data_IF_197756920315
#
_entry.id   IF_197756920315
#
_cell.length_a   1.000
_cell.length_b   1.000
_cell.length_c   1.000
_cell.angle_alpha   90.00
_cell.angle_beta   90.00
_cell.angle_gamma   90.00
#
_symmetry.space_group_name_H-M   'P 1'
#
loop_
_entity.id
_entity.type
_entity.pdbx_description
1 polymer ?
#
# COMPACT_ATOMS: atom_id res chain seq x y z
N UNK A 1 20.77 17.01 -15.76
CA UNK A 1 21.24 15.91 -14.57
C UNK A 1 20.88 14.70 -14.66
N UNK A 2 21.33 13.97 -14.56
CA UNK A 2 21.54 12.41 -14.37
C UNK A 2 21.07 12.05 -13.14
N UNK A 3 19.29 11.55 -13.15
CA UNK A 3 19.36 10.72 -11.75
C UNK A 3 20.03 9.09 -11.66
N UNK A 4 21.23 9.08 -11.92
CA UNK A 4 21.71 7.75 -11.43
C UNK A 4 20.53 6.75 -11.08
N UNK A 5 19.87 6.31 -11.27
CA UNK A 5 18.85 5.63 -11.36
C UNK A 5 19.55 3.84 -10.90
N UNK A 6 19.93 3.26 -9.42
CA UNK A 6 20.38 2.37 -8.84
C UNK A 6 19.12 1.27 -9.36
N UNK A 7 19.98 -0.24 -9.95
CA UNK A 7 18.67 -1.19 -10.08
C UNK A 7 17.93 -1.11 -8.98
N UNK A 8 16.31 -0.42 -9.29
CA UNK A 8 15.36 -0.78 -8.63
C UNK A 8 14.80 -1.92 -8.25
N UNK A 9 14.76 -2.47 -7.49
CA UNK A 9 13.67 -3.56 -7.38
C UNK A 9 12.21 -3.45 -7.94
N UNK A 10 12.08 -4.21 -8.58
CA UNK A 10 10.49 -3.70 -9.81
C UNK A 10 9.45 -3.65 -8.27
N UNK A 11 9.38 -1.89 -8.99
CA UNK A 11 8.44 -0.97 -7.93
C UNK A 11 7.27 -2.28 -7.30
N UNK A 12 6.76 -3.36 -8.22
CA UNK A 12 5.67 -3.75 -7.74
C UNK A 12 5.78 -4.95 -6.49
N UNK A 13 6.89 -5.11 -6.31
CA UNK A 13 7.34 -5.96 -5.07
C UNK A 13 7.14 -5.48 -4.07
N UNK A 14 7.78 -3.79 -3.92
CA UNK A 14 7.15 -3.18 -3.07
C UNK A 14 6.05 -2.39 -2.55
N UNK A 15 5.03 -2.47 -3.56
CA UNK A 15 3.74 -2.66 -3.62
C UNK A 15 2.51 -3.24 -3.06
N UNK A 16 1.77 -3.06 -2.49
CA UNK A 16 0.99 -3.43 -1.51
C UNK A 16 -0.38 -2.68 -2.07
N UNK A 17 -1.42 -3.89 -2.34
CA UNK A 17 -2.84 -3.23 -2.33
C UNK A 17 -4.24 -3.70 -1.35
N UNK A 18 -4.36 -2.32 -0.79
CA UNK A 18 -5.63 -2.91 0.35
C UNK A 18 -6.53 -3.24 0.29
N UNK A 19 -7.36 -4.25 0.32
CA UNK A 19 -8.70 -4.43 0.16
C UNK A 19 -9.44 -4.06 1.75
N UNK A 20 -10.90 -3.10 1.55
CA UNK A 20 -11.50 -3.26 2.74
C UNK A 20 -11.58 -1.79 3.42
N UNK A 21 -11.37 -0.63 2.98
CA UNK A 21 -10.95 0.19 3.66
C UNK A 21 -12.00 1.02 4.05
N UNK A 22 -12.17 1.69 5.06
CA UNK A 22 -13.77 2.65 5.29
C UNK A 22 -13.70 3.38 4.25
N UNK A 23 -14.93 3.83 4.03
CA UNK A 23 -15.36 4.88 3.21
C UNK A 23 -14.77 6.51 3.88
N UNK A 24 -14.53 6.57 4.81
CA UNK A 24 -13.60 7.70 5.46
C UNK A 24 -12.22 7.50 5.37
N UNK A 25 -11.42 6.78 4.86
CA UNK A 25 -10.01 6.15 4.59
C UNK A 25 -9.87 8.01 3.74
N UNK A 26 -8.79 8.69 4.44
CA UNK A 26 -7.56 8.90 2.90
C UNK A 26 -6.40 8.45 3.14
N UNK A 27 -5.89 9.15 1.57
CA UNK A 27 -4.44 8.79 1.79
C UNK A 27 -3.69 8.94 2.89
N UNK A 28 -3.96 10.01 3.46
CA UNK A 28 -3.37 10.27 4.87
C UNK A 28 -3.56 9.80 5.97
N UNK A 29 -4.45 9.25 6.31
CA UNK A 29 -5.18 8.19 7.33
C UNK A 29 -3.89 6.74 6.83
N UNK A 30 -4.41 6.30 5.73
CA UNK A 30 -3.89 5.04 5.28
C UNK A 30 -2.40 5.16 5.06
N UNK A 31 -1.61 5.92 4.41
CA UNK A 31 -0.26 6.44 4.88
C UNK A 31 0.19 6.77 6.52
N UNK A 32 -0.44 7.73 7.29
CA UNK A 32 0.11 7.29 8.44
C UNK A 32 -0.09 6.22 9.45
N UNK A 33 -1.11 5.37 8.78
CA UNK A 33 -1.06 3.72 9.58
C UNK A 33 0.37 3.02 8.50
N UNK A 34 -0.04 2.98 7.80
CA UNK A 34 1.45 2.16 6.95
C UNK A 34 2.45 2.53 7.27
N UNK A 35 3.01 3.63 7.63
CA UNK A 35 4.08 4.25 7.82
C UNK A 35 4.96 3.40 9.17
N UNK A 36 4.06 2.75 9.90
CA UNK A 36 4.94 2.38 10.97
C UNK A 36 5.16 1.03 10.73
N UNK A 37 5.22 0.70 9.77
CA UNK A 37 6.58 -0.60 8.98
C UNK A 37 7.72 -0.02 8.46
N UNK A 38 7.50 0.82 7.58
CA UNK A 38 8.72 1.33 7.03
C UNK A 38 7.97 2.61 6.12
N UNK A 39 9.07 3.33 5.39
CA UNK A 39 9.06 4.25 4.73
C UNK A 39 8.11 4.44 3.27
N UNK A 40 7.11 5.27 3.46
CA UNK A 40 5.87 4.85 2.32
C UNK A 40 7.05 5.79 1.13
N UNK A 41 7.15 5.30 -0.63
CA UNK A 41 7.40 6.32 -1.24
C UNK A 41 5.78 6.81 -2.17
N UNK A 42 4.79 5.91 -2.24
CA UNK A 42 3.70 6.34 -2.30
C UNK A 42 2.27 5.99 -2.04
N UNK A 43 1.54 6.50 -1.65
CA UNK A 43 0.26 6.13 -0.77
C UNK A 43 -0.80 6.31 -1.46
N UNK A 44 -2.02 5.68 -2.01
CA UNK A 44 -2.96 6.05 -2.87
C UNK A 44 -4.39 5.58 -2.43
N UNK A 45 -5.09 6.47 -2.16
CA UNK A 45 -6.86 5.51 -1.81
C UNK A 45 -7.44 6.13 -3.49
N UNK A 46 -8.30 4.99 -3.68
CA UNK A 46 -9.08 4.72 -4.65
C UNK A 46 -10.68 4.48 -4.32
N UNK A 47 -11.59 5.36 -3.98
CA UNK A 47 -12.81 5.39 -3.53
C UNK A 47 -13.50 5.39 -5.06
N UNK A 48 -14.57 3.88 -4.53
CA UNK A 48 -15.42 4.11 -5.97
C UNK A 48 -16.56 4.17 -5.32
N UNK A 49 -17.57 5.33 -5.63
CA UNK A 49 -18.59 5.36 -5.28
C UNK A 49 -20.24 4.42 -5.01
N UNK A 50 -19.68 3.44 -6.08
CA UNK A 50 -21.01 2.07 -6.12
C UNK A 50 -19.85 0.69 -5.25
N UNK A 51 -18.88 1.14 -4.91
CA UNK A 51 -18.20 -0.72 -4.48
C UNK A 51 -16.98 -0.02 -3.58
N UNK A 52 -16.40 -1.35 -3.07
CA UNK A 52 -16.02 -1.08 -1.42
C UNK A 52 -14.24 -0.38 -1.96
N UNK A 53 -14.25 0.37 -0.98
CA UNK A 53 -12.55 1.56 -1.09
C UNK A 53 -11.55 0.49 -1.07
N UNK A 54 -10.54 0.84 -1.55
CA UNK A 54 -8.95 0.17 -1.54
C UNK A 54 -8.30 1.23 -1.47
N UNK A 55 -7.21 0.74 -1.69
CA UNK A 55 -6.09 1.43 -1.60
C UNK A 55 -4.44 0.94 -2.12
N UNK A 56 -3.77 1.67 -2.77
CA UNK A 56 -2.41 0.98 -2.70
C UNK A 56 -1.18 1.80 -2.03
N UNK A 57 -0.49 0.98 -1.48
CA UNK A 57 0.76 1.66 -0.42
C UNK A 57 2.05 1.20 -1.08
N UNK A 58 3.09 1.93 -1.48
CA UNK A 58 4.01 1.49 -2.49
C UNK A 58 5.53 2.13 -0.85
N UNK A 59 6.33 1.18 -1.00
CA UNK A 59 7.14 1.05 0.37
C UNK A 59 8.70 1.62 -0.35
N UNK A 60 9.73 2.05 0.42
CA UNK A 60 11.11 2.05 -0.01
C UNK A 60 11.73 1.02 -0.82
N UNK A 61 11.29 -0.20 0.24
CA UNK A 61 11.71 -1.52 0.27
C UNK A 61 10.98 -2.34 0.11
N UNK A 62 11.30 -3.77 -0.36
CA UNK A 62 10.64 -4.96 -0.08
C UNK A 62 10.50 -5.55 1.22
N UNK A 63 11.50 -5.53 2.41
CA UNK A 63 11.83 -5.97 3.12
C UNK A 63 10.11 -5.33 4.18
N UNK A 64 10.12 -3.96 3.69
CA UNK A 64 9.08 -3.35 4.41
C UNK A 64 7.50 -3.82 4.20
N UNK A 65 7.63 -4.20 3.14
CA UNK A 65 6.54 -5.15 2.96
C UNK A 65 6.07 -6.23 3.36
N UNK A 66 7.02 -7.27 3.61
CA UNK A 66 7.35 -7.85 4.44
C UNK A 66 6.34 -7.93 5.95
N UNK A 67 7.71 -7.05 6.54
CA UNK A 67 6.87 -6.86 8.04
C UNK A 67 5.75 -5.89 8.05
N UNK A 68 5.21 -5.46 7.20
CA UNK A 68 3.51 -4.63 7.01
C UNK A 68 2.96 -6.21 6.81
N UNK A 69 3.15 -6.93 5.88
CA UNK A 69 2.52 -8.48 5.44
C UNK A 69 1.97 -9.04 6.99
N UNK A 70 2.94 -8.92 7.91
CA UNK A 70 3.39 -10.16 8.56
C UNK A 70 2.67 -9.06 10.21
N UNK A 71 2.86 -8.30 10.12
CA UNK A 71 2.15 -7.24 10.79
C UNK A 71 0.50 -7.19 10.99
N UNK A 72 -0.56 -8.23 10.36
CA UNK A 72 -1.70 -8.22 9.87
C UNK A 72 -2.09 -9.33 10.93
N UNK A 73 -3.71 -9.07 11.78
CA UNK A 73 -4.08 -8.16 11.04
C UNK A 73 -4.56 -6.90 11.14
N UNK A 74 -4.57 -5.79 9.96
CA UNK A 74 -4.05 -4.54 9.88
C UNK A 74 -5.80 -3.43 10.48
N UNK A 75 -5.54 -2.75 11.00
CA UNK A 75 -6.79 -2.02 11.32
C UNK A 75 -6.84 -0.71 11.40
N UNK A 76 -7.25 0.39 9.87
CA UNK A 76 -7.05 1.64 9.47
C UNK A 76 -8.51 2.27 9.70
N UNK A 77 -8.76 3.57 10.28
CA UNK A 77 -9.79 3.73 10.97
C UNK A 77 -11.21 3.46 11.15
N UNK A 78 -10.73 2.31 12.15
CA UNK A 78 -11.62 1.17 12.87
C UNK A 78 -12.22 -0.16 12.14
N UNK A 79 -11.56 0.42 10.84
CA UNK A 79 -11.74 -1.32 10.48
C UNK A 79 -10.71 -1.67 9.58
N UNK A 80 -11.28 -3.01 9.82
CA UNK A 80 -9.75 -3.80 9.42
C UNK A 80 -9.86 -4.33 8.45
N UNK A 81 -8.79 -4.29 7.60
CA UNK A 81 -8.04 -4.10 6.08
C UNK A 81 -6.96 -5.48 6.19
N UNK A 82 -7.27 -5.79 4.45
CA UNK A 82 -6.58 -6.68 4.15
C UNK A 82 -5.67 -6.41 3.08
N UNK A 83 -4.25 -6.33 3.45
CA UNK A 83 -3.25 -5.85 2.65
C UNK A 83 -2.75 -6.91 2.10
N UNK A 84 -2.74 -7.40 0.61
CA UNK A 84 -1.75 -8.50 -0.75
C UNK A 84 -0.69 -7.48 -1.27
N UNK A 85 -0.19 -8.62 -1.83
CA UNK A 85 1.31 -8.22 -2.56
C UNK A 85 0.38 -7.41 -4.10
N UNK A 86 0.34 -6.59 -4.04
CA UNK A 86 0.20 -5.94 -5.63
C UNK A 86 0.05 -6.24 -6.74
N UNK A 87 -0.83 -7.51 -7.62
CA UNK A 87 -0.78 -7.85 -8.82
C UNK A 87 -0.22 -6.87 -9.96
N UNK A 88 0.40 -6.84 -10.80
CA UNK A 88 0.51 -6.47 -12.29
C UNK A 88 -0.68 -6.18 -12.96
N UNK A 89 -1.32 -5.25 -13.76
CA UNK A 89 -2.65 -5.32 -14.41
C UNK A 89 -2.42 -6.07 -15.67
N UNK A 90 -1.15 -6.49 -16.36
CA UNK A 90 -1.18 -6.66 -16.88
C UNK A 90 -0.51 -8.79 -16.79
N UNK A 91 -0.76 -9.20 -15.65
CA UNK A 91 -0.94 -10.70 -15.40
C UNK A 91 -2.05 -11.39 -14.88
N UNK A 92 -3.40 -10.68 -15.37
CA UNK A 92 -4.64 -10.69 -15.31
C UNK A 92 -5.53 -11.29 -16.55
#
# INVERSE_FOLDING_TARGET
MSKSESPKEPEQLQKLFSRGLSFETTDESLRSHFEQWGTLTNCVVMRDPNTKSFGFVTYATVEEVDTAMNARPHKVDGRVVEPERAISREDS
#
